data_IF_398994360274
#
_entry.id   IF_398994360274
#
_cell.length_a   1.000
_cell.length_b   1.000
_cell.length_c   1.000
_cell.angle_alpha   90.00
_cell.angle_beta   90.00
_cell.angle_gamma   90.00
#
_symmetry.space_group_name_H-M   'P 1'
#
loop_
_entity.id
_entity.type
_entity.pdbx_description
1 polymer ?
#
# COMPACT_ATOMS: atom_id res chain seq x y z
N UNK A 1 -9.63 -1.93 -4.30
CA UNK A 1 -9.14 -1.71 -3.06
C UNK A 1 -9.29 -3.72 -2.49
N UNK A 2 -10.29 -3.81 -2.52
CA UNK A 2 -10.58 -5.51 -2.53
C UNK A 2 -9.31 -6.48 -3.35
N UNK A 3 -8.84 -6.05 -4.51
CA UNK A 3 -7.62 -6.60 -5.06
C UNK A 3 -6.27 -6.75 -3.86
N UNK A 4 -6.12 -5.52 -2.74
CA UNK A 4 -5.15 -5.82 -2.08
C UNK A 4 -5.08 -6.73 -1.15
N UNK A 5 -6.67 -6.65 -0.67
CA UNK A 5 -7.09 -7.70 0.79
C UNK A 5 -6.74 -9.00 0.37
N UNK A 6 -7.36 -9.46 -0.70
CA UNK A 6 -6.90 -10.71 -1.84
C UNK A 6 -5.80 -11.24 -1.60
N UNK A 7 -4.72 -10.26 -2.37
CA UNK A 7 -3.39 -10.62 -2.64
C UNK A 7 -2.47 -10.64 -1.03
N UNK A 8 -3.16 -9.61 0.07
CA UNK A 8 -2.90 -9.87 1.42
C UNK A 8 -3.02 -10.89 2.07
N UNK A 9 -4.24 -11.76 2.02
CA UNK A 9 -4.07 -13.14 2.26
C UNK A 9 -3.79 -14.08 1.57
N UNK A 10 -3.51 -13.73 -0.01
CA UNK A 10 -2.83 -15.30 -0.77
C UNK A 10 -0.83 -14.70 0.37
N UNK A 11 -0.20 -13.44 0.30
CA UNK A 11 0.90 -13.66 0.83
C UNK A 11 0.57 -13.87 2.39
N UNK A 12 -0.07 -14.00 2.96
CA UNK A 12 -0.71 -14.53 4.67
C UNK A 12 -0.15 -15.83 4.51
N UNK A 13 -0.87 -16.78 3.39
CA UNK A 13 -1.06 -17.85 3.79
C UNK A 13 -0.14 -18.61 2.84
N UNK A 14 0.62 -18.45 1.86
CA UNK A 14 1.48 -19.09 1.29
C UNK A 14 3.03 -18.32 1.80
N UNK A 15 3.21 -17.35 2.31
CA UNK A 15 4.49 -16.44 2.42
C UNK A 15 5.49 -16.00 1.08
N UNK A 16 4.53 -16.39 0.28
CA UNK A 16 5.12 -15.89 -1.45
C UNK A 16 5.79 -14.60 -1.43
N UNK A 17 7.22 -13.99 -1.65
CA UNK A 17 7.60 -12.93 -1.62
C UNK A 17 7.43 -12.23 -3.02
N UNK A 18 7.10 -13.14 -4.08
CA UNK A 18 6.76 -12.63 -5.12
C UNK A 18 4.96 -11.31 -5.38
N UNK A 19 4.61 -12.50 -4.51
CA UNK A 19 2.78 -11.83 -4.47
C UNK A 19 3.30 -10.13 -3.27
N UNK A 20 3.94 -10.64 -2.49
CA UNK A 20 4.50 -9.28 -0.99
C UNK A 20 5.22 -8.22 -2.01
N UNK A 21 6.21 -8.33 -2.81
CA UNK A 21 6.67 -7.43 -3.50
C UNK A 21 5.72 -6.69 -4.73
N UNK A 22 4.50 -7.37 -5.00
CA UNK A 22 3.74 -6.92 -5.58
C UNK A 22 2.58 -6.18 -4.73
N UNK A 23 2.10 -6.47 -3.61
CA UNK A 23 1.38 -6.22 -3.10
C UNK A 23 1.76 -4.67 -2.41
N UNK A 24 3.39 -4.36 -2.24
CA UNK A 24 3.84 -3.17 -1.80
C UNK A 24 3.84 -2.25 -2.86
N UNK A 25 4.09 -2.57 -4.55
CA UNK A 25 3.63 -1.82 -5.35
C UNK A 25 2.73 -1.45 -5.52
N UNK A 26 1.45 -2.56 -5.21
CA UNK A 26 0.43 -1.86 -5.40
C UNK A 26 -0.05 -0.82 -4.02
N UNK A 27 0.30 -1.06 -3.12
CA UNK A 27 0.32 -0.02 -1.57
C UNK A 27 0.59 1.34 -2.32
N UNK A 28 1.58 1.37 -3.40
CA UNK A 28 2.69 2.69 -3.50
C UNK A 28 1.40 3.38 -4.43
N UNK A 29 1.14 2.39 -5.70
CA UNK A 29 0.34 3.13 -6.42
C UNK A 29 -1.26 3.73 -5.78
N UNK A 30 -1.59 3.35 -5.11
CA UNK A 30 -2.98 3.70 -3.86
C UNK A 30 -2.22 4.92 -3.34
N UNK A 31 -1.66 4.85 -3.12
CA UNK A 31 -0.81 6.26 -2.67
C UNK A 31 -0.71 7.61 -3.59
N UNK A 32 -0.23 7.15 -4.50
CA UNK A 32 -0.58 8.39 -5.36
C UNK A 32 -1.96 8.65 -6.08
N UNK A 33 -3.03 7.63 -6.23
CA UNK A 33 -4.00 7.92 -6.49
C UNK A 33 -4.90 8.47 -5.61
N UNK A 34 -4.70 8.12 -4.19
CA UNK A 34 -5.65 8.91 -3.34
C UNK A 34 -4.59 10.54 -3.05
N UNK A 35 -3.63 10.60 -3.32
CA UNK A 35 -3.34 12.35 -3.48
C UNK A 35 -3.76 12.93 -4.63
N UNK A 36 -3.26 12.13 -5.75
CA UNK A 36 -4.37 12.91 -6.67
C UNK A 36 -5.79 12.90 -6.54
N UNK A 37 -6.55 12.38 -6.13
CA UNK A 37 -8.11 12.50 -5.24
C UNK A 37 -8.07 13.66 -4.65
N UNK A 38 -6.97 13.42 -3.44
CA UNK A 38 -7.20 14.37 -2.57
C UNK A 38 -6.94 15.93 -2.88
N UNK A 39 -6.67 16.41 -4.26
CA UNK A 39 -5.57 17.48 -5.11
C UNK A 39 -6.86 17.71 -5.96
N UNK A 40 -7.71 16.83 -6.50
CA UNK A 40 -8.56 17.18 -7.51
C UNK A 40 -10.20 17.92 -6.56
N UNK A 41 -10.18 17.19 -5.31
CA UNK A 41 -11.06 17.72 -4.44
C UNK A 41 -11.03 19.25 -3.82
N UNK A 42 -9.62 19.05 -3.02
CA UNK A 42 -9.04 20.94 -3.15
C UNK A 42 -9.09 21.99 -4.53
N UNK A 43 -9.20 21.68 -5.17
CA UNK A 43 -9.32 22.06 -6.76
C UNK A 43 -11.28 22.36 -6.77
N UNK A 44 -11.74 21.43 -6.60
CA UNK A 44 -12.89 21.87 -6.53
C UNK A 44 -13.63 22.93 -5.50
N UNK A 45 -13.01 23.21 -4.16
CA UNK A 45 -12.90 23.86 -3.26
C UNK A 45 -12.48 25.16 -3.39
N UNK A 46 -11.60 25.64 -3.90
CA UNK A 46 -11.35 26.72 -4.68
C UNK A 46 -11.85 27.25 -5.51
N UNK A 47 -12.99 26.41 -6.24
CA UNK A 47 -13.93 26.89 -7.50
C UNK A 47 -15.10 27.52 -7.00
N UNK A 48 -15.57 27.79 -5.44
CA UNK A 48 -16.57 28.05 -4.98
C UNK A 48 -17.64 27.40 -5.08
N UNK A 49 -17.66 25.94 -5.79
CA UNK A 49 -18.87 25.33 -5.69
C UNK A 49 -19.92 25.02 -4.68
N UNK A 50 -20.61 25.56 -3.56
CA UNK A 50 -21.15 25.55 -2.83
C UNK A 50 -21.36 23.93 -1.87
N UNK A 51 -22.16 23.34 -3.51
CA UNK A 51 -22.67 21.91 -3.18
C UNK A 51 -21.39 21.21 -2.17
N UNK A 52 -20.40 21.06 -3.26
CA UNK A 52 -18.90 20.62 -2.99
C UNK A 52 -18.60 20.83 -1.40
N UNK A 53 -18.96 21.70 -0.60
CA UNK A 53 -18.59 22.41 0.59
C UNK A 53 -18.80 21.30 1.83
N UNK A 54 -20.50 20.83 1.52
CA UNK A 54 -20.98 20.50 2.53
C UNK A 54 -20.97 18.58 2.31
N UNK A 55 -20.58 18.13 1.36
CA UNK A 55 -19.89 16.44 1.27
C UNK A 55 -18.50 17.00 1.48
N UNK A 56 -17.62 17.87 1.19
CA UNK A 56 -16.37 17.43 1.40
C UNK A 56 -15.77 16.75 1.99
N UNK A 57 -16.02 16.99 3.71
CA UNK A 57 -15.33 16.06 5.07
C UNK A 57 -16.24 14.92 4.93
N UNK A 58 -17.37 14.15 4.40
CA UNK A 58 -17.67 13.06 4.21
C UNK A 58 -16.42 12.49 2.56
N UNK A 59 -16.37 13.07 1.71
CA UNK A 59 -15.56 12.92 0.62
C UNK A 59 -14.01 12.29 1.67
N UNK A 60 -13.08 13.41 2.11
CA UNK A 60 -12.14 12.96 2.41
C UNK A 60 -11.90 12.11 3.71
N UNK A 61 -13.04 11.84 4.12
CA UNK A 61 -13.08 10.87 5.35
C UNK A 61 -12.94 9.53 4.91
N UNK A 62 -13.93 9.42 3.74
CA UNK A 62 -14.21 7.67 3.03
C UNK A 62 -12.29 7.86 2.56
N UNK A 63 -11.90 8.47 1.99
CA UNK A 63 -10.74 8.75 1.59
C UNK A 63 -9.46 8.17 2.54
N UNK A 64 -9.62 8.61 3.30
CA UNK A 64 -8.78 8.37 4.59
C UNK A 64 -8.75 6.73 4.89
N UNK A 65 -10.41 6.52 5.15
CA UNK A 65 -11.02 5.24 5.56
C UNK A 65 -9.96 4.31 4.42
N UNK A 66 -10.10 4.44 3.35
CA UNK A 66 -9.61 3.45 2.44
C UNK A 66 -8.37 3.36 1.93
N UNK A 67 -7.82 4.50 2.91
CA UNK A 67 -5.91 4.58 2.70
C UNK A 67 -5.78 3.49 3.83
N UNK A 68 -6.22 3.91 5.38
CA UNK A 68 -6.31 2.77 6.28
C UNK A 68 -6.24 1.14 6.27
N UNK A 69 -7.71 1.09 5.68
CA UNK A 69 -7.90 -0.11 5.16
C UNK A 69 -7.04 -0.93 4.29
N UNK A 70 -6.62 0.09 3.20
CA UNK A 70 -4.96 -0.26 1.99
C UNK A 70 -3.68 -0.95 2.74
N UNK A 71 -3.52 -0.06 3.76
CA UNK A 71 -2.17 -0.10 4.60
C UNK A 71 -2.50 -1.52 5.43
N UNK A 72 -3.48 -1.69 6.57
CA UNK A 72 -3.77 -2.88 7.10
C UNK A 72 -3.57 -4.13 5.96
N UNK A 73 -4.27 -3.84 5.12
CA UNK A 73 -4.19 -5.25 4.16
C UNK A 73 -2.53 -5.51 3.49
N UNK A 74 -1.62 -4.25 3.35
CA UNK A 74 -0.69 -4.30 2.97
C UNK A 74 0.56 -4.86 4.20
N UNK A 75 -0.18 -4.79 5.22
CA UNK A 75 1.17 -4.82 6.82
C UNK A 75 1.82 -6.45 6.36
N UNK A 76 0.70 -7.02 5.94
CA UNK A 76 1.40 -9.01 5.98
C UNK A 76 2.61 -9.10 5.22
N UNK A 77 2.57 -7.61 3.86
CA UNK A 77 3.83 -7.89 3.29
C UNK A 77 5.16 -7.67 3.53
N UNK A 78 5.51 -6.46 4.95
CA UNK A 78 6.33 -6.29 5.29
C UNK A 78 7.57 -7.24 6.02
N UNK A 79 6.57 -8.35 6.82
CA UNK A 79 7.35 -9.33 7.60
C UNK A 79 7.71 -10.42 6.45
N UNK A 80 7.22 -10.34 5.31
CA UNK A 80 7.81 -11.76 4.30
C UNK A 80 9.39 -11.01 3.46
N UNK A 81 8.85 -9.65 2.93
CA UNK A 81 10.00 -9.13 2.79
C UNK A 81 11.19 -9.14 3.58
N UNK A 82 10.70 -8.75 4.86
CA UNK A 82 11.84 -8.41 5.58
C UNK A 82 12.70 -9.83 6.19
N UNK A 83 12.05 -11.11 6.25
CA UNK A 83 12.67 -12.40 5.91
C UNK A 83 13.38 -12.52 4.98
N UNK A 84 12.82 -12.83 3.73
CA UNK A 84 13.34 -12.69 2.57
C UNK A 84 14.51 -11.67 1.99
N UNK A 85 14.83 -10.50 2.86
CA UNK A 85 16.06 -9.72 3.08
C UNK A 85 16.93 -10.52 3.98
N UNK A 86 16.35 -10.68 5.20
CA UNK A 86 17.44 -11.77 5.83
C UNK A 86 18.29 -12.64 5.28
N UNK A 87 17.98 -13.39 4.73
CA UNK A 87 17.95 -14.59 4.02
C UNK A 87 18.72 -14.35 2.75
N UNK A 88 18.46 -13.15 2.29
CA UNK A 88 19.82 -13.06 0.99
C UNK A 88 21.02 -12.21 1.76
N UNK A 89 20.63 -11.20 2.91
CA UNK A 89 22.53 -11.26 3.79
C UNK A 89 23.27 -12.12 4.21
N UNK A 90 22.03 -13.32 4.43
CA UNK A 90 23.11 -15.13 5.04
C UNK A 90 23.87 -15.69 3.99
N UNK A 91 23.13 -15.85 3.03
CA UNK A 91 23.35 -16.10 1.59
C UNK A 91 24.83 -16.17 1.65
N UNK A 92 24.98 -14.68 1.56
CA UNK A 92 26.64 -13.89 1.14
C UNK A 92 26.94 -14.23 1.87
N UNK A 93 26.76 -13.97 3.85
CA UNK A 93 28.17 -14.54 4.83
C UNK A 93 28.53 -15.79 4.68
N UNK A 94 27.27 -16.76 4.22
CA UNK A 94 27.71 -18.75 4.16
C UNK A 94 28.61 -19.34 2.96
N UNK A 95 28.95 -18.04 1.65
CA UNK A 95 29.71 -18.21 0.78
C UNK A 95 31.34 -18.89 1.39
N UNK A 96 32.13 -19.42 1.05
CA UNK A 96 33.42 -19.97 1.47
C UNK A 96 33.94 -19.12 0.39
N UNK A 97 34.56 -17.94 1.28
CA UNK A 97 35.52 -17.19 0.33
C UNK A 97 36.43 -17.78 0.00
N UNK A 98 36.64 -18.20 -1.27
CA UNK A 98 37.70 -18.93 -2.12
C UNK A 98 38.28 -17.75 -2.69
N UNK A 99 39.25 -17.82 -1.75
CA UNK A 99 40.73 -17.19 -2.21
C UNK A 99 42.05 -17.93 -1.23
#
# INVERSE_FOLDING_TARGET
LIGNLRLGLSVFLSGDVTSAKRLRRSKHRFRILDRRYAHAHVDRLHQQNVQSIETSSLHLGLLGDMKRLNSLFCAVAYNVLDQDAKDDDRDWEDTPSTL
#
